data_IF_893728733341
#
_entry.id   IF_893728733341
#
_cell.length_a   1.000
_cell.length_b   1.000
_cell.length_c   1.000
_cell.angle_alpha   90.00
_cell.angle_beta   90.00
_cell.angle_gamma   90.00
#
_symmetry.space_group_name_H-M   'P 1'
#
loop_
_entity.id
_entity.type
_entity.pdbx_description
1 polymer ?
#
# COMPACT_ATOMS: atom_id res chain seq x y z
N UNK A 1 18.28 7.26 14.96
CA UNK A 1 17.09 6.77 14.20
C UNK A 1 16.35 7.29 13.25
N UNK A 2 16.16 7.07 12.32
CA UNK A 2 14.88 7.99 11.28
C UNK A 2 13.42 7.71 11.76
N UNK A 3 12.94 8.64 10.96
CA UNK A 3 11.25 8.49 11.00
C UNK A 3 11.03 7.30 10.09
N UNK A 4 9.85 6.49 10.11
CA UNK A 4 9.72 5.35 9.39
C UNK A 4 7.83 5.95 8.71
N UNK A 5 7.57 5.86 8.08
CA UNK A 5 6.53 6.42 7.14
C UNK A 5 5.34 5.05 6.46
N UNK A 6 4.11 5.53 6.70
CA UNK A 6 2.95 4.18 6.63
C UNK A 6 1.84 4.74 5.77
N UNK A 7 1.74 4.58 4.86
CA UNK A 7 0.56 4.39 3.97
C UNK A 7 -0.59 4.54 5.15
N UNK A 8 -1.15 5.45 4.82
CA UNK A 8 -3.28 5.33 5.59
C UNK A 8 -3.96 6.02 4.70
N UNK A 9 -5.54 5.48 4.57
CA UNK A 9 -6.62 5.91 4.21
C UNK A 9 -7.30 6.76 5.22
N UNK A 10 -7.61 7.47 5.57
CA UNK A 10 -8.51 7.93 6.56
C UNK A 10 -10.06 8.18 6.00
N UNK A 11 -10.38 8.03 5.05
CA UNK A 11 -12.12 8.02 4.64
C UNK A 11 -12.34 6.34 4.65
N UNK A 12 -11.52 5.46 4.10
CA UNK A 12 -11.61 4.08 4.38
C UNK A 12 -11.43 3.62 5.89
N UNK A 13 -10.11 4.00 6.79
CA UNK A 13 -9.84 3.44 7.87
C UNK A 13 -8.97 1.97 7.72
N UNK A 14 -7.94 2.46 6.79
CA UNK A 14 -6.97 1.33 5.94
C UNK A 14 -5.99 1.42 6.04
N UNK A 15 -5.14 0.68 6.20
CA UNK A 15 -3.35 1.26 6.22
C UNK A 15 -3.18 -0.14 5.75
N UNK A 16 -1.60 -0.11 5.99
CA UNK A 16 -0.18 -1.08 5.81
C UNK A 16 0.89 -0.40 5.41
N UNK A 17 2.18 -1.94 6.50
CA UNK A 17 3.54 -1.41 6.18
C UNK A 17 4.52 -1.68 5.41
N UNK A 18 5.64 -1.08 5.23
CA UNK A 18 6.06 -1.30 4.63
C UNK A 18 6.93 -2.27 4.71
N UNK A 19 7.40 -3.03 5.64
CA UNK A 19 7.52 -4.27 6.26
C UNK A 19 6.62 -5.41 6.05
N UNK A 20 5.56 -5.15 5.93
CA UNK A 20 4.38 -6.15 5.61
C UNK A 20 4.15 -6.81 4.15
N UNK A 21 4.98 -5.76 3.37
CA UNK A 21 5.29 -6.29 1.82
C UNK A 21 6.31 -6.27 1.13
N UNK A 22 7.34 -6.82 2.63
CA UNK A 22 8.73 -6.87 2.15
C UNK A 22 9.64 -5.83 1.88
N UNK A 23 9.59 -4.54 2.08
CA UNK A 23 10.12 -2.91 2.18
C UNK A 23 10.34 -3.04 3.51
N UNK A 24 11.22 -1.64 3.71
CA UNK A 24 11.85 -0.81 4.09
C UNK A 24 10.73 0.42 4.68
N UNK A 25 11.16 1.19 5.39
CA UNK A 25 10.20 2.26 6.11
C UNK A 25 10.05 3.49 6.17
N UNK A 26 11.46 4.26 6.05
CA UNK A 26 12.11 5.78 5.97
C UNK A 26 11.81 6.32 4.45
N UNK A 27 11.63 7.40 4.49
CA UNK A 27 11.32 8.45 2.98
C UNK A 27 11.91 8.07 1.74
N UNK A 28 13.12 8.19 1.82
CA UNK A 28 14.46 7.62 0.77
C UNK A 28 13.86 6.29 0.42
N UNK A 29 13.42 5.44 1.58
CA UNK A 29 13.18 3.46 1.00
C UNK A 29 12.29 3.79 0.30
N UNK A 30 11.13 4.36 0.34
CA UNK A 30 9.79 4.37 0.02
C UNK A 30 10.03 5.27 -1.95
N UNK A 31 10.76 6.05 -1.27
CA UNK A 31 11.28 6.94 -2.64
C UNK A 31 12.14 5.78 -3.71
N UNK A 32 12.43 4.94 -3.43
CA UNK A 32 14.22 4.32 -3.79
C UNK A 32 13.71 2.88 -4.28
N UNK A 33 12.73 2.41 -3.87
CA UNK A 33 12.25 0.95 -3.84
C UNK A 33 11.17 0.46 -4.96
N UNK A 34 10.70 -0.35 -5.16
CA UNK A 34 9.96 -1.06 -6.34
C UNK A 34 8.42 -0.96 -5.48
N UNK A 35 8.59 -1.10 -4.33
CA UNK A 35 7.27 -1.35 -3.17
C UNK A 35 6.42 -0.47 -3.49
N UNK A 36 7.01 1.06 -3.58
CA UNK A 36 6.40 2.03 -3.47
C UNK A 36 4.94 2.46 -4.59
N UNK A 37 4.97 1.16 -5.60
CA UNK A 37 4.52 0.53 -6.56
C UNK A 37 3.14 0.46 -6.64
N UNK A 38 3.31 -0.02 -5.06
CA UNK A 38 1.38 -0.65 -4.66
C UNK A 38 0.76 0.54 -4.69
N UNK A 39 1.11 2.01 -4.35
CA UNK A 39 0.38 3.54 -4.01
C UNK A 39 -0.08 3.67 -5.18
N UNK A 40 0.88 3.59 -6.55
CA UNK A 40 0.35 3.83 -7.77
C UNK A 40 -1.17 3.16 -7.93
N UNK A 41 -0.63 1.85 -7.96
CA UNK A 41 -2.17 0.61 -8.06
C UNK A 41 -3.11 0.98 -7.03
N UNK A 42 -3.20 1.25 -5.98
CA UNK A 42 -4.46 1.79 -4.97
C UNK A 42 -5.25 3.26 -5.58
N UNK A 43 -3.93 3.78 -5.44
CA UNK A 43 -4.86 5.53 -6.32
C UNK A 43 -5.16 5.29 -7.57
N UNK A 44 -4.91 4.35 -8.70
CA UNK A 44 -5.29 4.35 -9.90
C UNK A 44 -6.76 4.60 -10.18
N UNK A 45 -7.23 5.22 -11.02
CA UNK A 45 -8.56 5.71 -11.22
C UNK A 45 -8.49 6.08 -12.84
N UNK A 46 -9.44 5.52 -13.30
CA UNK A 46 -9.85 5.80 -15.27
C UNK A 46 -10.98 4.42 -15.14
N UNK A 47 -12.06 5.40 -16.25
CA UNK A 47 -12.80 4.96 -16.79
C UNK A 47 -12.69 4.05 -18.07
N UNK A 48 -11.39 4.28 -18.59
CA UNK A 48 -10.61 3.42 -19.82
C UNK A 48 -9.80 2.39 -19.32
N UNK A 49 -9.54 1.43 -19.91
CA UNK A 49 -8.22 0.74 -19.87
C UNK A 49 -7.32 0.23 -21.26
N UNK A 50 -6.07 0.27 -21.03
CA UNK A 50 -4.83 0.41 -22.03
C UNK A 50 -3.70 -0.66 -21.58
N UNK A 51 -2.81 -0.85 -22.73
CA UNK A 51 -1.69 -1.55 -22.67
C UNK A 51 -0.93 -1.09 -21.30
N UNK A 52 -0.73 -2.16 -20.53
CA UNK A 52 0.13 -2.13 -19.19
C UNK A 52 -1.36 -1.99 -18.21
N UNK A 53 -2.20 -1.76 -17.82
CA UNK A 53 -3.53 -1.68 -17.45
C UNK A 53 -3.63 -2.90 -16.96
N UNK A 54 -4.49 -2.78 -16.11
CA UNK A 54 -5.71 -4.21 -15.42
C UNK A 54 -5.83 -5.07 -16.53
N UNK A 55 -5.78 -6.09 -16.33
CA UNK A 55 -6.08 -7.03 -17.95
C UNK A 55 -6.66 -8.66 -16.98
N UNK A 56 -7.45 -8.28 -15.55
CA UNK A 56 -7.76 -9.47 -14.96
C UNK A 56 -8.87 -10.29 -15.41
N UNK A 57 -9.30 -11.00 -14.95
CA UNK A 57 -10.55 -12.08 -15.48
C UNK A 57 -11.58 -12.04 -14.27
N UNK A 58 -11.02 -11.94 -13.43
CA UNK A 58 -11.74 -11.63 -11.83
C UNK A 58 -12.04 -10.13 -10.94
N UNK A 59 -12.54 -10.46 -10.16
CA UNK A 59 -13.23 -9.10 -9.39
C UNK A 59 -11.85 -8.69 -8.54
N UNK A 60 -11.59 -7.35 -8.84
CA UNK A 60 -10.24 -6.31 -7.99
C UNK A 60 -10.71 -5.45 -7.12
N UNK A 61 -10.96 -6.35 -5.83
CA UNK A 61 -10.91 -5.64 -4.92
C UNK A 61 -9.83 -4.08 -4.60
N UNK A 62 -8.43 -3.95 -4.37
CA UNK A 62 -7.81 -3.16 -4.39
C UNK A 62 -7.19 -2.16 -5.37
N UNK A 63 -7.14 -2.47 -6.65
CA UNK A 63 -7.12 -1.51 -7.59
C UNK A 63 -7.57 -0.04 -7.67
N UNK A 64 -7.37 0.64 -7.76
CA UNK A 64 -7.95 2.15 -7.24
C UNK A 64 -8.53 2.04 -5.88
N UNK A 65 -8.74 1.30 -4.92
CA UNK A 65 -9.64 1.57 -4.17
C UNK A 65 -9.27 1.91 -3.43
N UNK A 66 -8.26 3.17 -2.87
CA UNK A 66 -7.58 4.33 -1.99
C UNK A 66 -8.18 5.94 -3.12
N UNK A 67 -8.93 5.56 -4.90
CA UNK A 67 -8.80 6.56 -5.42
C UNK A 67 -9.89 7.77 -5.20
N UNK A 68 -9.27 8.68 -4.66
CA UNK A 68 -10.44 10.02 -4.37
C UNK A 68 -10.69 10.37 -2.99
N UNK A 69 -10.11 8.95 -1.89
CA UNK A 69 -10.00 9.25 -0.48
C UNK A 69 -8.98 9.78 0.12
N UNK A 70 -9.19 10.00 1.46
CA UNK A 70 -7.99 11.20 1.95
C UNK A 70 -7.12 10.40 2.22
N UNK A 71 -6.12 10.12 1.65
CA UNK A 71 -4.84 9.11 1.87
C UNK A 71 -3.48 10.28 2.13
N UNK A 72 -2.80 9.64 2.90
CA UNK A 72 -1.36 10.24 3.47
C UNK A 72 -0.46 9.31 3.64
N UNK A 73 0.83 9.49 3.33
CA UNK A 73 2.29 8.76 4.01
C UNK A 73 2.33 9.41 5.00
N UNK A 74 2.21 8.96 6.19
CA UNK A 74 2.23 9.19 7.41
C UNK A 74 3.60 8.79 8.10
N UNK A 75 4.46 9.84 8.54
CA UNK A 75 5.25 9.92 9.33
C UNK A 75 5.24 9.47 11.01
N UNK A 76 6.35 8.34 11.96
CA UNK A 76 5.69 8.00 12.94
C UNK A 76 5.98 9.48 13.64
N UNK A 77 6.39 10.38 13.91
CA UNK A 77 7.06 11.04 14.45
C UNK A 77 5.74 12.91 14.23
N UNK A 78 4.65 12.35 13.68
CA UNK A 78 3.86 13.22 12.81
C UNK A 78 2.84 13.71 14.29
N UNK A 79 2.65 14.82 14.25
CA UNK A 79 1.97 15.49 15.77
C UNK A 79 0.20 14.91 15.91
N UNK A 80 -0.24 14.46 14.51
CA UNK A 80 -1.60 14.49 14.81
C UNK A 80 -1.75 12.83 15.21
N UNK A 81 -0.49 11.85 15.35
CA UNK A 81 -1.07 11.00 15.91
C UNK A 81 -1.61 10.00 15.30
N UNK A 82 -1.51 9.85 13.81
CA UNK A 82 -2.30 9.30 12.43
C UNK A 82 -1.99 7.85 12.53
N UNK A 83 -0.30 7.99 12.75
CA UNK A 83 0.38 6.93 12.64
C UNK A 83 -0.46 5.80 14.03
N UNK A 84 -0.22 6.16 15.26
CA UNK A 84 -0.53 5.51 16.07
C UNK A 84 -1.71 5.03 16.35
N UNK A 85 -2.85 5.49 16.20
CA UNK A 85 -4.11 5.75 15.57
C UNK A 85 -4.70 4.47 14.60
N UNK A 86 -3.96 4.69 13.34
CA UNK A 86 -3.87 3.42 12.40
C UNK A 86 -3.70 2.50 12.70
N UNK A 87 -2.45 1.86 13.31
CA UNK A 87 -1.96 0.73 13.66
C UNK A 87 -2.63 0.56 14.89
N UNK A 88 -3.83 0.93 15.58
CA UNK A 88 -4.29 0.49 16.39
C UNK A 88 -5.91 0.33 16.11
N UNK A 89 -6.68 1.02 15.61
CA UNK A 89 -7.44 1.57 14.99
C UNK A 89 -8.27 0.90 13.81
N UNK A 90 -7.21 0.88 12.58
CA UNK A 90 -7.79 0.69 11.36
C UNK A 90 -7.09 -0.53 10.62
N UNK A 91 -8.17 -0.75 9.66
CA UNK A 91 -7.87 -2.46 9.19
C UNK A 91 -6.39 -2.14 8.65
N UNK A 92 -5.97 -3.43 8.63
CA UNK A 92 -4.75 -3.78 8.28
C UNK A 92 -4.73 -4.65 6.98
N UNK A 93 -4.54 -4.17 5.92
CA UNK A 93 -4.83 -4.34 4.39
C UNK A 93 -3.53 -5.67 3.64
N UNK A 94 -2.75 -5.73 4.17
CA UNK A 94 -1.08 -5.79 3.47
C UNK A 94 -1.55 -7.37 2.85
N UNK A 95 -2.47 -8.37 3.64
CA UNK A 95 -1.79 -9.49 3.43
C UNK A 95 -2.64 -9.90 2.24
N UNK A 96 -3.96 -9.25 1.84
CA UNK A 96 -5.22 -9.29 0.29
C UNK A 96 -4.51 -8.39 -0.75
N UNK A 97 -3.92 -7.02 -0.40
CA UNK A 97 -3.17 -6.38 -1.45
C UNK A 97 -2.18 -6.61 -2.13
N UNK A 98 -1.10 -7.91 -1.16
CA UNK A 98 0.02 -8.37 -1.46
C UNK A 98 -0.28 -9.51 -2.37
N UNK A 99 -1.37 -10.52 -1.95
CA UNK A 99 -1.83 -11.06 -3.09
C UNK A 99 -2.33 -10.94 -4.27
N UNK A 100 -3.21 -10.08 -4.44
CA UNK A 100 -3.91 -9.13 -5.77
C UNK A 100 -2.95 -8.65 -6.39
N UNK A 101 -1.66 -7.37 -5.63
CA UNK A 101 -1.06 -6.74 -6.35
C UNK A 101 0.02 -7.65 -7.32
N UNK A 102 0.48 -9.21 -6.48
CA UNK A 102 1.28 -10.08 -7.14
C UNK A 102 0.41 -10.28 -8.82
N UNK A 103 -0.75 -10.96 -8.38
CA UNK A 103 -0.85 -11.08 -9.61
C UNK A 103 -1.51 -10.26 -10.96
N UNK A 104 -1.76 -8.92 -10.25
CA UNK A 104 -1.53 -7.95 -11.46
C UNK A 104 0.30 -7.90 -11.78
N UNK A 105 1.23 -8.20 -10.95
CA UNK A 105 2.92 -8.09 -11.11
C UNK A 105 2.93 -8.80 -12.66
N UNK A 106 2.29 -10.02 -12.15
CA UNK A 106 2.76 -11.04 -12.72
C UNK A 106 4.33 -11.82 -13.17
N UNK A 107 5.19 -10.75 -13.29
CA UNK A 107 6.60 -11.20 -12.79
C UNK A 107 7.41 -11.14 -11.28
N UNK A 108 8.03 -12.84 -11.32
CA UNK A 108 8.31 -12.37 -9.81
C UNK A 108 9.53 -11.59 -9.55
N UNK A 109 9.97 -10.71 -10.36
CA UNK A 109 11.12 -10.15 -9.97
C UNK A 109 10.20 -8.72 -9.56
N UNK A 110 9.10 -8.44 -9.72
CA UNK A 110 8.36 -6.93 -9.46
C UNK A 110 7.44 -7.48 -8.28
N UNK A 111 7.29 -8.81 -7.86
CA UNK A 111 6.45 -8.84 -6.32
C UNK A 111 6.94 -8.53 -5.47
N UNK A 112 5.71 -8.55 -4.55
CA UNK A 112 5.88 -7.98 -2.81
C UNK A 112 5.48 -9.25 -2.28
N UNK A 113 6.89 -9.17 -1.11
CA UNK A 113 6.90 -10.54 0.13
C UNK A 113 5.61 -9.96 0.90
N UNK A 114 4.98 -10.82 1.90
CA UNK A 114 3.80 -10.60 2.48
C UNK A 114 5.05 -11.29 3.57
N UNK A 115 5.24 -10.25 4.50
CA UNK A 115 5.96 -10.56 6.07
C UNK A 115 5.02 -10.31 7.02
N UNK A 116 4.26 -10.88 7.65
CA UNK A 116 3.02 -10.59 9.09
C UNK A 116 4.49 -10.17 10.04
N UNK A 117 3.97 -9.11 10.64
CA UNK A 117 4.39 -8.91 12.01
C UNK A 117 3.98 -9.91 13.37
N UNK A 118 4.95 -10.12 13.95
CA UNK A 118 4.31 -11.18 14.70
C UNK A 118 3.90 -10.21 16.12
N UNK A 119 3.11 -10.43 16.53
CA UNK A 119 1.97 -9.82 17.09
C UNK A 119 2.59 -9.60 18.75
#
# INVERSE_FOLDING_TARGET
MGQYFMPVNKTKREYFTAWEIGGTANLYEWCANPEAGVLAYLLRKSDESGGGDIEMDHSIDFAGRWAGDEVYLIGDYDSSNLYQEAKNQYDNIAQPLVAEYNQFMGSKECQLTYEPLDG
#
